data_IF_426632563710
#
_entry.id   IF_426632563710
#
_cell.length_a   1.000
_cell.length_b   1.000
_cell.length_c   1.000
_cell.angle_alpha   90.00
_cell.angle_beta   90.00
_cell.angle_gamma   90.00
#
_symmetry.space_group_name_H-M   'P 1'
#
loop_
_entity.id
_entity.type
_entity.pdbx_description
1 polymer ?
#
# COMPACT_ATOMS: atom_id res chain seq x y z
N UNK A 1 -14.63 -11.68 0.36
CA UNK A 1 -14.47 -11.27 -1.03
C UNK A 1 -12.58 -11.54 -1.76
N UNK A 2 -12.50 -12.66 -2.42
CA UNK A 2 -11.17 -12.61 -2.58
C UNK A 2 -11.11 -11.91 -4.22
N UNK A 3 -11.89 -11.78 -5.12
CA UNK A 3 -11.68 -11.33 -6.54
C UNK A 3 -12.90 -10.46 -7.24
N UNK A 4 -12.72 -9.51 -7.76
CA UNK A 4 -13.90 -8.71 -8.42
C UNK A 4 -13.69 -8.60 -9.79
N UNK A 5 -14.39 -8.88 -10.67
CA UNK A 5 -14.42 -8.90 -11.45
C UNK A 5 -16.00 -8.78 -12.80
N UNK A 6 -16.00 -7.33 -13.71
CA UNK A 6 -17.16 -6.72 -14.00
C UNK A 6 -18.45 -7.08 -13.33
N UNK A 7 -18.60 -6.37 -12.14
CA UNK A 7 -19.40 -6.18 -11.24
C UNK A 7 -20.46 -7.71 -10.66
N UNK A 8 -19.31 -8.74 -10.86
CA UNK A 8 -19.24 -9.89 -10.26
C UNK A 8 -18.07 -9.77 -8.91
N UNK A 9 -18.57 -10.52 -7.69
CA UNK A 9 -17.68 -10.88 -6.83
C UNK A 9 -17.66 -12.48 -6.23
N UNK A 10 -16.45 -13.10 -6.90
CA UNK A 10 -16.14 -14.40 -6.05
C UNK A 10 -15.98 -14.07 -4.41
N UNK A 11 -16.71 -15.10 -4.03
CA UNK A 11 -16.66 -14.80 -1.78
C UNK A 11 -16.20 -16.51 -2.03
N UNK A 12 -15.23 -16.74 -1.19
CA UNK A 12 -14.60 -17.77 -0.58
C UNK A 12 -15.55 -17.82 1.09
N UNK A 13 -15.54 -19.45 1.06
CA UNK A 13 -16.03 -19.94 2.30
C UNK A 13 -15.74 -20.60 2.52
N UNK A 14 -15.60 -21.62 3.37
CA UNK A 14 -15.32 -22.86 4.15
C UNK A 14 -15.90 -24.32 3.18
N UNK A 15 -16.64 -24.17 2.53
CA UNK A 15 -17.49 -24.77 1.95
C UNK A 15 -17.03 -24.58 -0.10
N UNK A 16 -16.16 -23.60 -0.05
CA UNK A 16 -15.66 -23.39 -1.43
C UNK A 16 -16.22 -22.14 -1.72
N UNK A 17 -15.37 -21.56 -3.07
CA UNK A 17 -15.59 -20.42 -4.11
C UNK A 17 -17.07 -19.91 -4.56
N UNK A 18 -17.75 -19.12 -3.99
CA UNK A 18 -18.98 -19.05 -5.18
C UNK A 18 -18.62 -17.60 -5.63
N UNK A 19 -19.90 -17.53 -6.93
CA UNK A 19 -19.61 -16.44 -8.18
C UNK A 19 -21.42 -15.41 -7.32
N UNK A 20 -20.66 -14.57 -6.50
CA UNK A 20 -21.84 -13.70 -5.95
C UNK A 20 -22.13 -12.14 -6.90
N UNK A 21 -23.43 -11.86 -6.82
CA UNK A 21 -24.17 -10.24 -7.17
C UNK A 21 -24.28 -9.97 -5.52
N UNK A 22 -24.17 -8.59 -5.91
CA UNK A 22 -25.02 -7.60 -4.85
C UNK A 22 -26.76 -7.48 -4.91
N UNK A 23 -27.13 -8.28 -3.47
CA UNK A 23 -28.75 -7.90 -3.75
C UNK A 23 -29.16 -6.32 -3.53
N UNK A 24 -30.43 -6.19 -4.42
CA UNK A 24 -30.70 -5.27 -4.91
C UNK A 24 -31.02 -3.77 -4.22
N UNK A 25 -31.17 -4.34 -2.60
CA UNK A 25 -31.15 -3.68 -1.21
C UNK A 25 -30.32 -2.87 -1.11
N UNK A 26 -29.00 -3.57 -1.15
CA UNK A 26 -28.10 -2.84 -0.86
C UNK A 26 -26.83 -1.70 -2.11
N UNK A 27 -27.65 -1.64 -2.99
CA UNK A 27 -28.05 -0.60 -4.36
C UNK A 27 -28.59 0.45 -4.32
N UNK A 28 -29.59 0.31 -3.25
CA UNK A 28 -30.33 1.24 -3.13
C UNK A 28 -29.66 2.70 -1.98
N UNK A 29 -28.96 2.12 -1.24
CA UNK A 29 -28.50 3.43 -0.11
C UNK A 29 -27.77 4.32 -0.84
N UNK A 30 -27.67 5.30 -0.54
CA UNK A 30 -26.67 6.30 -1.77
C UNK A 30 -25.28 6.30 -0.67
N UNK A 31 -24.68 5.39 -1.76
CA UNK A 31 -23.17 5.51 -1.18
C UNK A 31 -22.00 6.01 -2.23
N UNK A 32 -21.38 6.83 -1.53
CA UNK A 32 -20.29 7.47 -2.05
C UNK A 32 -18.87 6.76 -2.49
N UNK A 33 -18.94 5.44 -2.26
CA UNK A 33 -18.12 4.49 -2.84
C UNK A 33 -18.38 2.91 -3.22
N UNK A 34 -17.80 2.49 -3.25
CA UNK A 34 -18.05 0.61 -3.96
C UNK A 34 -18.71 0.36 -2.35
N UNK A 35 -19.89 -0.08 -2.38
CA UNK A 35 -20.69 -1.36 -1.59
C UNK A 35 -19.83 -2.41 -1.20
N UNK A 36 -19.06 -2.88 -1.88
CA UNK A 36 -18.48 -4.15 -1.67
C UNK A 36 -16.92 -4.31 -2.15
N UNK A 37 -15.98 -4.61 -2.29
CA UNK A 37 -14.79 -4.97 -2.62
C UNK A 37 -13.97 -6.34 -2.27
N UNK A 38 -12.44 -6.16 -2.95
CA UNK A 38 -12.22 -7.27 -2.65
C UNK A 38 -11.40 -7.33 -1.54
N UNK A 39 -11.20 -8.38 0.11
CA UNK A 39 -10.85 -8.02 1.25
C UNK A 39 -12.30 -7.66 2.03
N UNK A 40 -13.05 -7.46 1.42
CA UNK A 40 -14.82 -7.27 2.40
C UNK A 40 -14.79 -8.50 2.84
N UNK A 41 -15.48 -8.87 4.19
CA UNK A 41 -15.87 -10.19 4.87
C UNK A 41 -17.49 -9.87 4.67
N UNK A 42 -18.84 -10.77 3.91
CA UNK A 42 -19.87 -10.45 3.68
C UNK A 42 -20.36 -11.79 4.06
N UNK A 43 -21.62 -11.69 3.95
CA UNK A 43 -22.97 -12.90 4.66
C UNK A 43 -23.33 -13.35 3.18
N UNK A 44 -23.36 -14.17 2.65
CA UNK A 44 -23.79 -14.68 1.53
C UNK A 44 -25.22 -15.97 1.51
N UNK A 45 -26.19 -15.65 1.07
CA UNK A 45 -27.34 -16.93 0.30
C UNK A 45 -26.56 -17.61 -0.81
N UNK A 46 -26.07 -18.87 -0.54
CA UNK A 46 -25.71 -19.56 -1.74
C UNK A 46 -26.98 -20.94 -2.83
N UNK A 47 -26.11 -20.69 -3.99
CA UNK A 47 -27.34 -21.96 -4.52
C UNK A 47 -26.40 -22.76 -4.90
N UNK A 48 -26.93 -23.90 -5.00
CA UNK A 48 -26.50 -25.55 -5.82
C UNK A 48 -25.24 -25.29 -6.99
N UNK A 49 -25.54 -24.06 -7.22
CA UNK A 49 -25.10 -24.10 -9.03
C UNK A 49 -23.61 -23.11 -8.71
N UNK A 50 -23.46 -23.16 -7.57
CA UNK A 50 -22.18 -22.39 -7.18
C UNK A 50 -22.16 -20.72 -7.37
N UNK A 51 -23.48 -20.39 -7.79
CA UNK A 51 -23.95 -18.98 -7.64
C UNK A 51 -24.14 -18.61 -6.14
N UNK A 52 -24.33 -16.93 -5.58
CA UNK A 52 -24.94 -16.40 -4.49
C UNK A 52 -24.91 -15.46 -4.78
N UNK A 53 -25.71 -14.49 -3.40
CA UNK A 53 -25.56 -12.84 -3.38
C UNK A 53 -25.28 -12.29 -2.15
N UNK A 54 -24.75 -11.73 -2.46
CA UNK A 54 -24.52 -11.06 -1.18
C UNK A 54 -25.68 -10.36 -0.28
N UNK A 55 -26.07 -10.70 1.02
CA UNK A 55 -26.83 -10.13 1.77
C UNK A 55 -26.32 -9.06 2.54
N UNK A 56 -25.01 -9.08 3.23
CA UNK A 56 -24.75 -7.92 4.07
C UNK A 56 -22.75 -7.84 3.53
N UNK A 57 -22.62 -6.71 3.57
CA UNK A 57 -21.08 -6.39 4.06
C UNK A 57 -20.81 -5.83 5.10
N UNK A 58 -19.74 -6.79 6.03
CA UNK A 58 -19.39 -6.17 7.22
C UNK A 58 -18.64 -5.22 7.38
N UNK A 59 -18.56 -4.19 8.33
CA UNK A 59 -17.73 -2.90 8.81
C UNK A 59 -16.17 -3.84 8.17
N UNK A 60 -15.81 -2.57 7.94
CA UNK A 60 -14.35 -2.39 7.51
C UNK A 60 -13.42 -2.00 8.58
N UNK A 61 -11.97 -2.44 8.92
CA UNK A 61 -11.51 -1.86 10.21
C UNK A 61 -10.48 -1.23 9.22
N UNK A 62 -9.59 -1.49 8.14
CA UNK A 62 -9.18 -0.22 7.57
C UNK A 62 -9.78 -0.63 5.83
N UNK A 63 -9.41 0.50 5.19
CA UNK A 63 -9.41 0.40 3.89
C UNK A 63 -7.92 1.20 2.92
N UNK A 64 -7.67 0.26 1.58
CA UNK A 64 -6.70 1.33 0.81
C UNK A 64 -8.47 1.97 -0.40
N UNK A 65 -7.77 3.34 -0.58
CA UNK A 65 -8.96 3.64 -1.19
C UNK A 65 -8.44 5.16 -2.21
N UNK A 66 -9.30 5.30 -3.22
CA UNK A 66 -8.75 6.78 -3.91
C UNK A 66 -9.89 6.82 -4.39
N UNK A 67 -9.76 8.25 -4.49
CA UNK A 67 -10.92 9.43 -4.90
C UNK A 67 -10.76 9.31 -6.54
N UNK A 68 -12.33 8.72 -7.12
CA UNK A 68 -12.26 8.85 -8.36
C UNK A 68 -12.58 10.68 -8.89
N UNK A 69 -11.18 11.58 -9.72
CA UNK A 69 -11.57 12.58 -10.48
C UNK A 69 -12.50 12.60 -11.42
N UNK A 70 -13.65 13.57 -11.81
CA UNK A 70 -14.16 13.73 -13.08
C UNK A 70 -15.84 13.57 -13.05
N UNK A 71 -16.48 12.91 -11.24
CA UNK A 71 -17.59 13.17 -11.20
C UNK A 71 -18.06 13.72 -10.56
N UNK A 72 -19.32 14.46 -10.26
CA UNK A 72 -19.95 15.89 -9.43
C UNK A 72 -19.90 15.66 -8.33
N UNK A 73 -19.03 14.13 -7.76
CA UNK A 73 -19.87 13.74 -6.72
C UNK A 73 -18.27 12.96 -6.30
N UNK A 74 -17.68 13.51 -5.40
CA UNK A 74 -16.46 12.12 -4.77
C UNK A 74 -17.00 11.22 -4.56
N UNK A 75 -16.31 10.54 -5.21
CA UNK A 75 -16.76 8.99 -5.49
C UNK A 75 -15.57 7.99 -4.89
N UNK A 76 -15.40 7.87 -3.76
CA UNK A 76 -14.49 6.71 -3.58
C UNK A 76 -14.26 5.65 -3.62
N UNK A 77 -12.90 5.48 -4.43
CA UNK A 77 -12.99 3.84 -4.75
C UNK A 77 -12.23 3.07 -4.18
N UNK A 78 -12.89 1.88 -3.46
CA UNK A 78 -11.94 1.20 -2.44
C UNK A 78 -10.78 0.39 -3.66
N UNK A 79 -9.74 0.31 -3.51
CA UNK A 79 -8.99 -0.69 -4.00
C UNK A 79 -8.52 -2.04 -3.23
N UNK A 80 -8.55 -2.35 -2.10
CA UNK A 80 -8.31 -3.32 -0.90
C UNK A 80 -9.14 -3.19 0.30
N UNK A 81 -10.44 -3.86 0.88
CA UNK A 81 -10.74 -3.46 2.27
C UNK A 81 -9.94 -4.70 3.09
N UNK A 82 -10.36 -4.05 4.27
CA UNK A 82 -9.45 -4.89 5.43
C UNK A 82 -7.95 -5.64 5.43
N UNK A 83 -7.01 -4.33 4.73
CA UNK A 83 -5.48 -4.72 4.68
C UNK A 83 -5.15 -5.07 6.24
N UNK A 84 -4.82 -5.89 6.55
CA UNK A 84 -3.92 -6.01 7.82
C UNK A 84 -2.49 -5.43 8.17
N UNK A 85 -1.75 -5.07 6.93
CA UNK A 85 -0.43 -4.61 6.45
C UNK A 85 -0.29 -4.32 5.10
N UNK A 86 0.95 -2.61 5.26
CA UNK A 86 1.37 -2.70 3.74
C UNK A 86 2.78 -3.15 3.82
N UNK A 87 3.16 -4.09 2.30
CA UNK A 87 4.55 -4.41 2.24
C UNK A 87 5.15 -3.50 1.11
N UNK A 88 5.79 -2.66 2.25
CA UNK A 88 6.47 -1.51 0.88
C UNK A 88 7.88 -1.84 0.40
N UNK A 89 7.98 -2.74 -0.81
CA UNK A 89 9.11 -3.90 -1.62
C UNK A 89 9.95 -2.95 -2.46
N UNK A 90 11.36 -2.47 -2.09
CA UNK A 90 11.96 -1.21 -2.87
C UNK A 90 13.50 -2.35 -2.94
N UNK A 91 13.63 -2.22 -4.03
CA UNK A 91 15.13 -2.74 -4.03
C UNK A 91 16.44 -2.06 -3.51
N UNK A 92 17.82 -2.98 -2.89
CA UNK A 92 18.95 -2.05 -2.73
C UNK A 92 19.72 -1.41 -3.75
N UNK A 93 19.27 -1.90 -5.11
CA UNK A 93 20.00 -1.78 -6.37
C UNK A 93 19.15 -2.11 -7.55
N UNK A 94 18.64 -1.37 -8.84
CA UNK A 94 18.26 -1.78 -10.18
C UNK A 94 16.76 -2.40 -9.72
N UNK A 95 15.63 -1.22 -8.95
CA UNK A 95 16.13 0.13 -10.35
C UNK A 95 16.51 0.40 -8.71
N UNK A 96 17.41 2.03 -8.80
CA UNK A 96 17.74 2.79 -7.44
C UNK A 96 16.59 3.13 -6.61
N UNK A 97 16.80 3.03 -5.06
CA UNK A 97 15.54 3.53 -4.41
C UNK A 97 15.18 4.36 -3.93
N UNK A 98 13.95 4.51 -4.63
CA UNK A 98 13.58 5.93 -4.39
C UNK A 98 12.13 6.73 -3.42
N UNK A 99 13.48 6.70 -2.20
CA UNK A 99 12.97 6.78 -0.78
C UNK A 99 11.88 8.08 -0.31
N UNK A 100 11.36 9.22 -1.63
CA UNK A 100 10.19 9.80 -1.06
C UNK A 100 9.16 8.96 -1.59
N UNK A 101 8.99 8.19 -2.45
CA UNK A 101 8.02 7.18 -2.75
C UNK A 101 8.21 6.05 -1.56
N UNK A 102 8.32 5.53 -0.99
CA UNK A 102 8.30 4.89 0.47
C UNK A 102 7.82 5.94 1.34
N UNK A 103 8.08 7.01 1.54
CA UNK A 103 7.53 7.31 2.35
C UNK A 103 6.73 8.46 2.07
N UNK A 104 6.20 8.24 1.36
CA UNK A 104 4.85 8.41 0.89
C UNK A 104 3.81 6.96 1.05
N UNK A 105 4.19 5.83 0.97
CA UNK A 105 3.98 4.64 1.23
C UNK A 105 3.28 4.64 2.84
N UNK A 106 4.78 5.54 3.85
CA UNK A 106 4.42 5.26 4.88
C UNK A 106 3.20 6.41 5.70
N UNK A 107 2.90 7.04 4.57
CA UNK A 107 2.41 8.22 5.25
C UNK A 107 0.78 7.98 4.70
N UNK A 108 0.49 6.90 3.97
CA UNK A 108 -0.70 6.54 3.31
C UNK A 108 -1.09 5.47 4.81
N UNK A 109 0.12 4.40 5.04
CA UNK A 109 -0.30 3.55 6.29
C UNK A 109 -0.57 4.36 7.45
N UNK A 110 0.30 5.05 7.80
CA UNK A 110 -0.27 5.85 9.11
C UNK A 110 -1.59 6.60 9.38
N UNK A 111 -1.86 6.86 7.84
CA UNK A 111 -3.02 7.81 7.99
C UNK A 111 -4.36 6.62 8.09
N UNK A 112 -4.76 5.43 7.39
CA UNK A 112 -5.24 4.91 7.20
C UNK A 112 -5.02 3.43 8.82
N UNK A 113 -4.08 4.29 9.44
CA UNK A 113 -4.08 3.14 10.65
C UNK A 113 -3.98 1.57 10.44
N UNK A 114 -2.85 1.35 9.27
CA UNK A 114 -2.40 0.38 8.86
C UNK A 114 -1.01 0.05 9.09
N UNK A 115 -0.52 -1.08 9.68
CA UNK A 115 0.98 -1.37 10.21
C UNK A 115 1.90 -1.22 8.54
N UNK A 116 2.89 -1.23 8.82
CA UNK A 116 3.83 -0.97 7.46
C UNK A 116 5.24 -2.05 7.68
N UNK A 117 5.41 -2.72 6.70
CA UNK A 117 6.62 -3.45 6.80
C UNK A 117 7.27 -2.70 5.64
N UNK A 118 8.51 -2.68 5.68
CA UNK A 118 9.57 -2.37 4.59
C UNK A 118 10.50 -3.77 4.14
N UNK A 119 10.34 -3.92 2.96
CA UNK A 119 11.43 -4.89 2.13
C UNK A 119 12.15 -4.65 1.63
N UNK A 120 12.93 -4.62 2.30
CA UNK A 120 14.34 -3.85 1.32
C UNK A 120 15.08 -5.14 0.15
N UNK A 121 14.76 -5.66 -0.67
CA UNK A 121 15.12 -6.88 -1.51
C UNK A 121 15.81 -6.20 -2.16
N UNK A 122 16.85 -7.28 -3.29
CA UNK A 122 17.80 -7.55 -3.52
C UNK A 122 18.97 -7.23 -3.31
N UNK A 123 19.47 -7.39 -1.99
CA UNK A 123 20.39 -7.48 -0.87
C UNK A 123 21.80 -8.11 -1.45
N UNK A 124 21.80 -9.15 -2.41
CA UNK A 124 22.38 -10.08 -3.26
C UNK A 124 23.62 -9.05 -4.11
N UNK A 125 22.90 -7.77 -4.78
CA UNK A 125 23.88 -6.65 -5.27
C UNK A 125 24.35 -5.77 -4.48
N UNK A 126 24.39 -5.66 -3.49
CA UNK A 126 25.10 -4.88 -2.25
C UNK A 126 25.60 -5.22 -1.31
N UNK A 127 26.78 -4.50 -0.54
CA UNK A 127 26.72 -5.00 0.85
C UNK A 127 25.51 -4.97 1.75
N UNK A 128 25.64 -5.55 2.93
CA UNK A 128 24.87 -5.44 4.07
C UNK A 128 24.84 -3.55 4.19
N UNK A 129 26.27 -3.57 4.72
CA UNK A 129 26.43 -2.26 5.36
C UNK A 129 25.51 -1.22 3.92
N UNK A 130 25.54 -1.19 2.47
CA UNK A 130 24.98 -0.13 1.87
C UNK A 130 23.28 -0.56 2.01
N UNK A 131 23.23 -1.40 2.56
CA UNK A 131 21.60 -1.89 2.50
C UNK A 131 20.79 -1.40 3.62
N UNK A 132 21.83 -1.26 4.86
CA UNK A 132 21.56 -0.12 6.03
C UNK A 132 21.92 0.94 5.40
N UNK A 133 23.03 1.38 4.95
CA UNK A 133 23.02 3.12 4.82
C UNK A 133 22.05 3.82 4.36
N UNK A 134 21.44 3.12 3.39
CA UNK A 134 19.71 3.41 2.69
C UNK A 134 18.69 2.85 3.58
N UNK A 135 18.22 1.99 4.63
CA UNK A 135 16.82 1.92 4.58
C UNK A 135 17.26 1.73 6.03
N UNK A 136 18.17 1.61 6.83
CA UNK A 136 18.52 1.68 8.84
C UNK A 136 17.83 3.13 9.00
N UNK A 137 17.46 3.92 8.49
CA UNK A 137 17.21 5.40 8.92
C UNK A 137 15.54 4.90 9.66
N UNK A 138 14.90 4.03 8.26
CA UNK A 138 13.46 3.69 8.69
C UNK A 138 13.31 2.61 10.42
N UNK A 139 14.54 1.61 10.52
CA UNK A 139 14.18 1.07 11.84
C UNK A 139 14.45 1.91 13.04
N UNK A 140 15.07 3.12 12.43
CA UNK A 140 15.15 3.89 13.70
C UNK A 140 13.85 4.86 14.12
N UNK A 141 12.99 4.89 13.32
CA UNK A 141 11.77 5.67 12.95
C UNK A 141 11.03 4.89 13.58
N UNK A 142 11.15 3.41 13.78
CA UNK A 142 9.96 2.34 14.70
C UNK A 142 9.53 1.45 13.42
N UNK A 143 9.88 1.63 12.05
CA UNK A 143 9.12 0.69 11.14
C UNK A 143 10.33 -0.77 11.30
N UNK A 144 9.44 -2.00 10.96
CA UNK A 144 10.09 -3.17 10.50
C UNK A 144 10.75 -3.36 9.38
N UNK A 145 11.97 -3.48 9.33
CA UNK A 145 12.49 -3.34 7.83
C UNK A 145 13.47 -5.06 7.76
N UNK A 146 12.70 -5.73 6.75
CA UNK A 146 13.74 -6.86 6.41
C UNK A 146 14.25 -6.43 4.95
N UNK A 147 15.51 -7.21 5.33
CA UNK A 147 16.33 -7.21 3.90
C UNK A 147 16.44 -8.77 3.27
N UNK A 148 16.07 -8.69 2.15
CA UNK A 148 15.64 -9.65 1.29
C UNK A 148 16.83 -10.27 0.36
N UNK A 149 16.12 -11.26 -0.71
CA UNK A 149 16.90 -11.66 -2.05
C UNK A 149 15.78 -12.78 -2.49
N UNK A 150 15.16 -11.87 -3.06
CA UNK A 150 14.41 -12.98 -4.00
C UNK A 150 15.75 -14.32 -4.74
N UNK A 151 16.27 -13.74 -5.10
CA UNK A 151 17.63 -14.60 -5.86
C UNK A 151 18.09 -15.72 -4.93
N UNK A 152 18.47 -15.47 -3.77
CA UNK A 152 19.03 -16.29 -3.05
C UNK A 152 18.33 -16.79 -2.07
N UNK A 153 17.00 -16.78 -1.65
CA UNK A 153 16.27 -17.11 -1.12
C UNK A 153 16.21 -16.30 0.68
N UNK A 154 17.70 -15.11 0.66
CA UNK A 154 17.88 -14.77 1.74
C UNK A 154 16.88 -14.11 2.14
N UNK A 155 16.22 -14.20 3.57
CA UNK A 155 14.96 -13.44 4.56
C UNK A 155 13.81 -13.51 3.88
N UNK A 156 13.50 -14.69 2.87
CA UNK A 156 12.21 -14.82 2.53
C UNK A 156 11.34 -15.77 3.34
N UNK A 157 11.96 -17.00 4.28
CA UNK A 157 11.13 -17.08 5.23
C UNK A 157 11.07 -16.32 6.66
N UNK A 158 11.39 -15.36 6.64
CA UNK A 158 11.39 -14.53 7.99
C UNK A 158 9.77 -13.35 7.10
N UNK A 159 10.39 -13.38 5.64
CA UNK A 159 8.68 -12.51 5.18
C UNK A 159 7.58 -13.46 4.90
N UNK A 160 7.86 -14.69 4.90
CA UNK A 160 6.52 -15.77 5.06
C UNK A 160 6.11 -15.74 6.70
N UNK A 161 6.83 -15.80 7.43
CA UNK A 161 6.86 -15.25 8.63
C UNK A 161 5.54 -14.11 9.10
N UNK A 162 6.00 -12.85 8.53
CA UNK A 162 5.26 -11.74 8.55
C UNK A 162 3.67 -11.57 7.75
N UNK A 163 3.82 -12.63 6.61
CA UNK A 163 2.58 -12.69 5.97
C UNK A 163 1.29 -14.07 6.33
N UNK A 164 2.15 -14.56 7.44
CA UNK A 164 1.36 -15.50 7.96
C UNK A 164 -0.05 -15.00 8.65
N UNK A 165 -1.57 -15.37 8.31
CA UNK A 165 -2.59 -15.37 8.76
C UNK A 165 -3.20 -14.02 9.01
N UNK A 166 -2.55 -12.97 7.57
CA UNK A 166 -2.88 -11.09 6.95
C UNK A 166 -3.47 -10.92 5.95
N UNK A 167 -3.85 -10.23 5.42
CA UNK A 167 -4.33 -9.49 4.40
C UNK A 167 -2.87 -8.54 4.10
N UNK A 168 -2.52 -8.80 2.91
CA UNK A 168 -0.87 -8.39 2.82
C UNK A 168 -1.23 -7.34 1.69
N UNK A 169 -0.85 -6.15 1.68
CA UNK A 169 -1.03 -5.45 0.68
C UNK A 169 0.72 -5.09 0.13
N UNK A 170 1.21 -5.49 -1.32
CA UNK A 170 2.49 -5.05 -1.43
C UNK A 170 2.01 -4.07 -2.68
N UNK A 171 2.95 -3.28 -2.16
CA UNK A 171 3.49 -1.71 -2.91
C UNK A 171 4.73 -1.69 -3.62
N UNK A 172 4.90 -0.80 -4.05
CA UNK A 172 6.67 -0.32 -4.72
C UNK A 172 6.36 -0.52 -6.26
N UNK A 173 8.00 0.33 -6.33
CA UNK A 173 8.35 0.74 -7.93
C UNK A 173 8.29 -0.55 -8.69
N UNK A 174 8.21 -0.32 -9.89
CA UNK A 174 8.42 -1.51 -11.15
C UNK A 174 9.62 -1.79 -10.97
N UNK A 175 9.87 -3.56 -11.30
CA UNK A 175 11.34 -4.31 -11.00
C UNK A 175 11.90 -4.18 -9.76
N UNK A 176 11.21 -3.84 -8.74
CA UNK A 176 11.82 -3.71 -7.33
C UNK A 176 12.00 -5.70 -7.29
N UNK A 177 11.12 -5.97 -7.78
CA UNK A 177 10.98 -7.83 -7.71
C UNK A 177 9.58 -8.30 -6.49
N UNK A 178 9.12 -7.31 -6.39
CA UNK A 178 7.49 -8.13 -5.65
C UNK A 178 7.29 -9.56 -5.94
N UNK A 179 7.00 -9.17 -7.17
CA UNK A 179 6.60 -10.71 -8.04
C UNK A 179 7.89 -12.26 -7.64
N UNK A 180 8.57 -11.62 -7.50
CA UNK A 180 9.97 -12.74 -7.67
C UNK A 180 9.88 -13.18 -6.09
N UNK A 181 9.44 -12.26 -5.15
CA UNK A 181 9.80 -12.34 -4.00
C UNK A 181 8.43 -13.18 -3.35
N UNK A 182 7.14 -12.63 -4.40
CA UNK A 182 6.25 -13.45 -3.69
C UNK A 182 5.91 -14.89 -3.99
N UNK A 183 6.67 -15.37 -5.37
CA UNK A 183 6.85 -16.66 -6.05
C UNK A 183 8.20 -17.85 -5.13
N UNK A 184 8.73 -16.73 -4.67
CA UNK A 184 10.17 -17.09 -3.86
C UNK A 184 9.03 -17.95 -2.14
N UNK A 185 8.88 -16.44 -1.85
CA UNK A 185 7.57 -17.06 -0.81
C UNK A 185 6.51 -18.26 -0.70
N UNK A 186 5.93 -18.64 -1.85
CA UNK A 186 4.84 -19.75 -2.07
C UNK A 186 5.26 -20.14 -4.03
N UNK A 187 5.77 -20.55 -4.61
CA UNK A 187 6.05 -21.30 -6.18
C UNK A 187 4.99 -21.23 -6.63
N UNK A 188 3.89 -21.79 -6.11
CA UNK A 188 2.78 -22.23 -6.62
C UNK A 188 1.56 -20.75 -6.82
N UNK A 189 2.20 -19.76 -6.70
CA UNK A 189 1.01 -18.18 -6.86
C UNK A 189 1.03 -18.16 -8.62
N UNK A 190 2.27 -18.54 -9.11
CA UNK A 190 2.62 -18.81 -10.60
C UNK A 190 2.20 -17.29 -10.96
N UNK A 191 2.69 -16.04 -9.92
CA UNK A 191 2.66 -14.44 -10.52
C UNK A 191 3.37 -14.61 -11.92
N UNK A 192 3.64 -13.57 -12.70
CA UNK A 192 4.21 -13.33 -14.16
C UNK A 192 4.72 -12.60 -13.25
N UNK A 193 6.28 -12.66 -13.69
CA UNK A 193 7.41 -11.77 -13.42
C UNK A 193 7.42 -10.87 -14.84
N UNK A 194 7.52 -9.78 -14.55
CA UNK A 194 7.53 -8.96 -15.63
C UNK A 194 9.57 -8.41 -15.69
N UNK A 195 10.02 -8.93 -16.95
CA UNK A 195 11.09 -8.78 -16.77
C UNK A 195 11.57 -7.46 -17.17
N UNK A 196 12.74 -6.82 -16.43
CA UNK A 196 13.39 -5.00 -16.25
C UNK A 196 13.40 -4.75 -18.02
N UNK A 197 12.58 -5.08 -18.87
CA UNK A 197 12.46 -4.28 -19.98
C UNK A 197 11.26 -4.36 -20.87
N UNK A 198 11.53 -2.94 -21.37
CA UNK A 198 10.57 -2.61 -22.70
C UNK A 198 8.96 -1.65 -22.05
N UNK A 199 9.16 -0.79 -21.28
CA UNK A 199 8.48 0.30 -21.02
C UNK A 199 7.96 1.37 -22.58
N UNK A 200 7.60 0.56 -23.35
CA UNK A 200 6.75 0.95 -24.31
C UNK A 200 5.73 0.24 -24.94
N UNK A 201 4.34 0.64 -25.02
CA UNK A 201 3.25 0.54 -25.81
C UNK A 201 2.30 0.80 -25.29
N UNK A 202 1.65 2.29 -25.50
CA UNK A 202 -0.10 2.72 -25.64
C UNK A 202 -1.05 1.08 -25.33
N UNK A 203 -2.11 1.63 -23.98
CA UNK A 203 -3.19 1.91 -24.69
C UNK A 203 -3.95 0.40 -24.77
N UNK A 204 -4.35 -0.53 -24.36
CA UNK A 204 -5.59 -1.08 -24.02
C UNK A 204 -5.80 -1.39 -22.29
N UNK A 205 -7.48 -0.27 -22.22
CA UNK A 205 -7.94 -0.55 -20.97
C UNK A 205 -8.20 -2.13 -21.23
N UNK A 206 -7.21 -3.04 -19.97
CA UNK A 206 -7.44 -4.32 -19.31
C UNK A 206 -7.92 -4.05 -18.05
N UNK A 207 -9.41 -4.57 -18.19
CA UNK A 207 -9.73 -4.81 -17.20
C UNK A 207 -9.27 -5.16 -16.14
N UNK A 208 -8.46 -4.38 -15.00
CA UNK A 208 -7.71 -4.96 -14.07
C UNK A 208 -8.85 -6.35 -12.73
N UNK A 209 -8.50 -7.29 -13.12
CA UNK A 209 -8.88 -7.83 -12.23
C UNK A 209 -8.34 -7.63 -10.77
N UNK A 210 -9.32 -7.47 -9.95
CA UNK A 210 -8.46 -7.63 -8.14
C UNK A 210 -8.75 -8.52 -7.50
N UNK A 211 -7.47 -9.01 -7.36
CA UNK A 211 -7.26 -10.42 -6.55
C UNK A 211 -6.62 -10.90 -5.78
N UNK A 212 -7.26 -11.17 -4.62
CA UNK A 212 -6.22 -11.90 -3.21
C UNK A 212 -6.32 -13.14 -3.54
N UNK A 213 -4.69 -13.48 -3.64
CA UNK A 213 -3.86 -14.54 -3.64
C UNK A 213 -3.61 -15.32 -2.11
N UNK A 214 -4.54 -16.63 -1.93
CA UNK A 214 -4.23 -17.17 -0.57
C UNK A 214 -2.77 -17.77 -0.53
N UNK A 215 -2.29 -18.04 0.65
CA UNK A 215 -1.08 -18.29 1.14
C UNK A 215 -1.28 -19.58 1.69
N UNK A 216 -0.58 -20.81 1.45
CA UNK A 216 -0.54 -22.04 2.25
C UNK A 216 -0.43 -21.77 3.79
N UNK A 217 0.32 -20.51 3.85
CA UNK A 217 0.54 -20.64 6.00
C UNK A 217 -0.45 -19.98 6.66
N UNK A 218 -1.61 -19.46 5.27
CA UNK A 218 -2.56 -18.46 5.88
C UNK A 218 -2.51 -17.40 5.35
N UNK A 219 -3.66 -16.12 5.67
CA UNK A 219 -3.78 -14.84 4.79
C UNK A 219 -3.53 -15.07 3.55
N UNK A 220 -3.20 -14.07 2.97
CA UNK A 220 -3.64 -13.51 1.58
C UNK A 220 -2.82 -12.41 0.95
N UNK A 221 -2.20 -12.44 0.08
CA UNK A 221 -1.88 -11.42 -0.94
C UNK A 221 -2.35 -10.54 -1.97
N UNK A 222 -2.35 -9.35 -2.06
CA UNK A 222 -2.80 -8.44 -2.93
C UNK A 222 -1.45 -7.67 -3.74
N UNK A 223 -1.69 -8.44 -4.90
CA UNK A 223 -0.63 -7.57 -5.74
C UNK A 223 -1.31 -6.80 -6.84
N UNK A 224 -1.38 -5.82 -5.71
CA UNK A 224 -2.70 -4.87 -6.95
C UNK A 224 -1.56 -3.73 -7.65
N UNK A 225 -1.85 -3.69 -8.94
CA UNK A 225 -1.50 -2.75 -9.59
C UNK A 225 -1.93 -1.45 -9.20
N UNK A 226 -3.64 -0.81 -8.77
CA UNK A 226 -3.96 0.20 -7.87
C UNK A 226 -3.16 0.86 -6.94
N UNK A 227 -2.49 -0.04 -6.54
CA UNK A 227 -1.81 0.71 -5.14
C UNK A 227 -0.54 1.18 -5.56
N UNK A 228 0.19 1.22 -6.20
CA UNK A 228 0.76 2.28 -7.22
C UNK A 228 0.96 3.57 -7.67
N UNK A 229 -0.92 3.62 -7.61
CA UNK A 229 -1.59 4.63 -7.79
C UNK A 229 -2.59 5.06 -6.26
N UNK A 230 -1.98 4.75 -5.87
CA UNK A 230 -2.13 5.36 -3.94
C UNK A 230 -1.62 6.66 -4.28
N UNK A 231 -2.14 7.60 -4.48
CA UNK A 231 -2.08 9.07 -4.54
C UNK A 231 -2.15 9.69 -3.01
N UNK A 232 -1.43 10.53 -2.64
CA UNK A 232 -2.08 11.02 -1.42
C UNK A 232 -3.42 11.61 -1.29
N UNK A 233 -4.01 11.45 -2.38
CA UNK A 233 -5.17 11.86 -3.12
C UNK A 233 -6.04 12.28 -1.53
N UNK A 234 -6.19 11.71 -0.84
CA UNK A 234 -6.96 11.82 0.15
C UNK A 234 -6.34 11.95 1.46
N UNK A 235 -5.29 13.33 1.70
CA UNK A 235 -4.20 13.64 2.44
C UNK A 235 -4.42 15.25 1.72
N UNK A 236 -4.77 16.01 2.88
CA UNK A 236 -5.15 17.01 2.87
C UNK A 236 -3.33 17.43 3.11
N UNK A 237 -2.64 18.57 2.50
CA UNK A 237 -1.04 18.90 2.54
C UNK A 237 -1.19 19.19 3.99
N UNK A 238 -1.81 19.76 4.82
CA UNK A 238 -1.83 20.51 5.93
C UNK A 238 -1.94 19.44 7.65
N UNK A 239 -2.12 18.35 6.80
CA UNK A 239 -2.57 17.00 7.79
C UNK A 239 -1.08 16.03 7.67
N UNK A 240 -0.21 16.36 6.67
CA UNK A 240 0.85 15.65 6.50
C UNK A 240 2.20 14.95 7.79
N UNK A 241 1.98 16.22 8.08
CA UNK A 241 2.91 16.44 9.34
C UNK A 241 2.72 15.08 10.82
N UNK A 242 1.30 14.93 10.71
CA UNK A 242 0.84 13.86 11.64
C UNK A 242 1.21 12.46 11.47
N UNK A 243 1.83 12.68 10.10
CA UNK A 243 1.47 11.13 9.78
C UNK A 243 3.36 11.07 9.60
N UNK A 244 4.14 12.17 9.65
CA UNK A 244 5.44 11.69 9.50
C UNK A 244 5.86 11.56 11.15
N UNK A 245 5.86 10.11 11.73
CA UNK A 245 5.89 9.65 12.59
C UNK A 245 6.73 10.67 13.68
N UNK A 246 8.22 10.70 13.17
CA UNK A 246 8.91 12.15 14.03
C UNK A 246 8.54 13.52 14.62
N UNK A 247 7.60 14.13 13.95
CA UNK A 247 7.12 15.01 13.89
C UNK A 247 6.13 15.22 14.59
N UNK A 248 5.38 13.78 14.88
CA UNK A 248 3.64 14.04 15.29
C UNK A 248 3.49 14.42 16.42
N UNK A 249 4.52 14.07 17.36
CA UNK A 249 4.36 14.66 18.67
C UNK A 249 5.76 16.26 19.03
N UNK A 250 5.75 16.84 17.76
CA UNK A 250 6.43 17.78 17.95
C UNK A 250 5.67 18.96 17.47
N UNK A 251 4.48 18.72 16.53
CA UNK A 251 3.62 19.96 15.81
C UNK A 251 2.83 20.88 16.69
N UNK A 252 2.46 19.92 18.05
CA UNK A 252 1.97 20.80 19.03
C UNK A 252 2.49 21.33 19.92
N UNK A 253 3.95 21.65 19.80
CA UNK A 253 5.25 22.41 20.44
C UNK A 253 5.53 23.57 19.35
N UNK A 254 4.70 23.60 18.73
CA UNK A 254 5.40 24.97 17.81
C UNK A 254 3.97 26.04 18.15
N UNK A 255 5.12 27.25 18.16
CA UNK A 255 4.42 28.13 18.16
C UNK A 255 2.99 28.64 17.54
N UNK A 256 3.12 28.44 16.52
CA UNK A 256 1.69 28.74 15.36
C UNK A 256 0.70 27.41 15.48
N UNK A 257 -0.45 27.25 15.38
CA UNK A 257 -1.19 25.78 14.95
C UNK A 257 -1.74 25.60 13.93
N UNK A 258 -0.99 26.74 12.80
CA UNK A 258 -1.08 27.01 10.78
C UNK A 258 0.21 26.17 10.63
N UNK A 259 1.26 25.41 11.61
CA UNK A 259 2.50 26.11 11.32
C UNK A 259 2.70 24.81 10.03
N UNK A 260 3.57 25.57 8.88
CA UNK A 260 3.88 24.77 7.70
C UNK A 260 5.31 24.04 7.79
N UNK A 261 6.17 24.17 8.95
CA UNK A 261 7.43 23.98 9.47
C UNK A 261 8.28 24.80 8.62
N UNK A 262 8.15 25.52 7.53
CA UNK A 262 8.93 25.97 6.57
C UNK A 262 10.09 27.25 6.96
N UNK A 263 9.25 28.37 7.40
CA UNK A 263 10.13 29.78 7.63
C UNK A 263 9.02 30.24 9.08
N UNK A 264 8.50 29.64 9.88
CA UNK A 264 7.93 29.88 10.98
C UNK A 264 9.15 30.33 11.98
N UNK A 265 8.67 31.47 12.62
CA UNK A 265 9.62 31.78 14.15
C UNK A 265 8.77 30.58 15.51
N UNK A 266 10.43 29.54 16.03
CA UNK A 266 9.46 29.12 17.04
C UNK A 266 8.65 27.85 16.49
N UNK A 267 9.28 27.32 15.33
CA UNK A 267 8.95 25.86 15.19
C UNK A 267 9.83 24.92 15.25
N UNK A 268 9.29 23.79 16.35
CA UNK A 268 9.85 22.60 17.23
C UNK A 268 10.54 21.56 16.20
N UNK A 269 9.26 21.64 14.83
CA UNK A 269 10.23 20.40 13.86
C UNK A 269 11.24 21.02 13.14
N UNK A 270 11.70 21.85 13.24
CA UNK A 270 12.80 23.02 12.24
C UNK A 270 13.65 23.05 13.47
N UNK A 271 13.41 23.04 14.52
CA UNK A 271 14.38 23.36 15.39
C UNK A 271 14.98 21.43 15.57
N UNK A 272 14.18 20.62 15.75
CA UNK A 272 14.43 19.18 15.41
C UNK A 272 15.95 18.61 14.40
N UNK A 273 15.18 19.50 13.42
CA UNK A 273 16.37 18.98 12.20
C UNK A 273 17.44 19.53 12.02
N UNK A 274 17.16 21.22 12.78
CA UNK A 274 18.48 21.22 13.32
C UNK A 274 19.59 20.77 14.24
N UNK A 275 19.09 20.48 15.46
CA UNK A 275 19.88 19.33 16.52
C UNK A 275 20.20 18.13 15.71
N UNK A 276 19.59 17.64 14.66
CA UNK A 276 19.47 16.08 14.18
C UNK A 276 18.77 15.26 14.32
N UNK A 277 17.94 15.68 15.49
CA UNK A 277 16.60 14.32 15.64
C UNK A 277 15.71 14.12 14.84
N UNK A 278 15.39 15.23 13.72
CA UNK A 278 14.98 14.62 12.49
C UNK A 278 15.95 15.19 11.11
N UNK A 279 16.05 13.57 10.38
CA UNK A 279 17.08 13.66 9.53
C UNK A 279 16.65 14.40 8.20
N UNK A 280 17.81 15.74 8.03
CA UNK A 280 17.47 16.52 6.49
C UNK A 280 16.71 15.58 5.58
N UNK A 281 16.91 14.40 5.14
CA UNK A 281 16.41 13.50 3.96
C UNK A 281 15.17 13.51 4.35
N UNK A 282 14.01 13.14 5.58
CA UNK A 282 12.89 12.76 6.00
C UNK A 282 12.09 14.35 5.99
N UNK A 283 12.77 15.29 6.23
CA UNK A 283 12.01 16.78 6.14
C UNK A 283 11.98 17.18 5.13
N UNK A 284 13.07 17.05 4.10
CA UNK A 284 12.18 17.83 2.88
C UNK A 284 11.61 16.41 1.84
N UNK A 285 11.60 15.30 2.53
CA UNK A 285 10.61 14.58 1.70
C UNK A 285 8.93 15.05 2.29
N UNK A 286 8.98 15.35 3.68
CA UNK A 286 8.04 15.99 3.88
C UNK A 286 7.70 17.40 3.00
N UNK A 287 8.71 18.38 3.04
CA UNK A 287 8.27 19.50 2.20
C UNK A 287 8.64 19.39 0.68
N UNK A 288 8.55 18.39 0.21
CA UNK A 288 8.19 17.94 -1.26
C UNK A 288 6.39 17.34 -1.57
N UNK A 289 6.20 16.45 -0.32
CA UNK A 289 4.82 15.85 -0.20
C UNK A 289 4.05 16.64 0.14
N UNK A 290 4.49 18.23 0.86
CA UNK A 290 3.05 18.57 1.47
C UNK A 290 3.08 20.59 0.01
N UNK A 291 4.35 20.48 -0.38
CA UNK A 291 3.97 21.48 -1.44
C UNK A 291 4.47 21.52 -2.87
N UNK A 292 4.66 20.22 -3.00
CA UNK A 292 5.30 19.94 -4.65
C UNK A 292 3.94 19.62 -5.70
N UNK A 293 3.63 19.98 -6.36
CA UNK A 293 2.59 19.65 -7.41
C UNK A 293 2.91 18.47 -8.17
N UNK A 294 1.56 17.96 -8.58
CA UNK A 294 1.70 16.50 -8.89
C UNK A 294 2.48 15.78 -10.13
N UNK A 295 3.31 16.99 -10.71
CA UNK A 295 4.24 16.93 -11.89
C UNK A 295 5.36 16.04 -11.12
N UNK A 296 5.69 15.20 -10.45
CA UNK A 296 6.94 13.95 -9.84
C UNK A 296 6.41 13.23 -11.36
N UNK A 297 7.44 12.82 -12.34
CA UNK A 297 7.91 12.45 -13.57
C UNK A 297 7.62 10.73 -13.40
N UNK A 298 7.31 10.11 -12.22
CA UNK A 298 7.41 8.96 -11.96
C UNK A 298 5.80 8.64 -11.08
N UNK A 299 4.98 9.95 -11.38
CA UNK A 299 3.65 9.52 -11.34
C UNK A 299 2.88 9.37 -12.66
N UNK A 300 3.40 9.10 -13.77
CA UNK A 300 3.12 9.08 -15.24
C UNK A 300 3.32 7.64 -15.74
N UNK A 301 3.43 6.65 -15.11
CA UNK A 301 3.21 5.02 -15.61
C UNK A 301 2.35 4.01 -15.08
#
# INVERSE_FOLDING_TARGET
>A
VIRSQSGFLTVETDAGEYICRLRGRLKKEDTTGDIAAVGDRVTITTSEDGTGMIDEVHERHSVFSRIRSGIKQEFRQIILANPDQLVAVFACAHPEPHLRMLDRFLVIAEKQHIDALIVANKIDLVTMKQARDIFGLYETLGYPVLYTSAHTGEGVDTLRDHLQGKISAFAGPSGVGKSSLLNAVQPDLGLHVRAVSEATSKGKHTTQVRELFPLDVGGYVADTPGIRTLALWDTEPEELDAYFVEMRDLVSECKFSDCTHTHEPGCAVREAVSKGDITPQRYNSYLRLRFEDESDPYMED
#
